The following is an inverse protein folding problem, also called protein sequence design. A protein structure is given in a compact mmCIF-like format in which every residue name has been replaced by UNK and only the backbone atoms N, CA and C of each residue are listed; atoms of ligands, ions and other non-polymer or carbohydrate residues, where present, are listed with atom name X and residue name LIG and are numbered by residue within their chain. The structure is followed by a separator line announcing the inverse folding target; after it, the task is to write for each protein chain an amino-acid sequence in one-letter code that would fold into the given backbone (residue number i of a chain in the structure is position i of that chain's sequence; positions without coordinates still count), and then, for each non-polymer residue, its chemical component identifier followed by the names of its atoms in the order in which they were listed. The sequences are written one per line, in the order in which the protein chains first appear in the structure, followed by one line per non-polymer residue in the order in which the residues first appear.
data_IF_423366397214
#
_entry.id   IF_423366397214
#
_cell.length_a   1.000
_cell.length_b   1.000
_cell.length_c   1.000
_cell.angle_alpha   90.00
_cell.angle_beta   90.00
_cell.angle_gamma   90.00
#
_symmetry.space_group_name_H-M   'P 1'
#
loop_
_entity.id
_entity.type
_entity.pdbx_description
1 polymer ?
#
# COMPACT_ATOMS: atom_id res chain seq x y z
N UNK A 1 -6.51 -2.58 12.83
CA UNK A 1 -7.65 -2.33 13.32
C UNK A 1 -8.39 -2.17 14.60
N UNK A 2 -9.05 -1.55 15.20
CA UNK A 2 -9.71 -1.67 17.03
C UNK A 2 -10.84 -2.22 16.92
N UNK A 3 -10.78 -3.42 18.26
CA UNK A 3 -11.82 -4.32 18.70
C UNK A 3 -11.80 -4.29 19.82
N UNK A 4 -13.18 -4.43 20.38
CA UNK A 4 -13.07 -5.11 22.04
C UNK A 4 -12.05 -6.52 22.15
N UNK A 5 -11.92 -7.15 22.95
CA UNK A 5 -10.69 -8.09 22.91
C UNK A 5 -11.47 -9.49 22.74
N UNK A 6 -12.63 -9.65 22.88
CA UNK A 6 -13.74 -10.95 22.57
C UNK A 6 -13.37 -11.03 21.56
N UNK A 7 -13.02 -9.99 20.49
CA UNK A 7 -13.77 -10.10 18.89
C UNK A 7 -11.76 -10.70 18.31
N UNK A 8 -11.12 -10.74 19.18
CA UNK A 8 -9.38 -11.12 18.91
C UNK A 8 -9.42 -12.20 17.84
N UNK A 9 -10.25 -13.71 18.03
CA UNK A 9 -9.70 -14.55 17.10
C UNK A 9 -11.04 -13.75 16.00
N UNK A 10 -11.97 -13.57 15.72
CA UNK A 10 -12.82 -12.95 14.23
C UNK A 10 -11.55 -12.20 13.47
N UNK A 11 -10.71 -11.50 14.24
CA UNK A 11 -10.36 -10.04 13.60
C UNK A 11 -9.07 -10.87 12.96
N UNK A 12 -8.54 -11.71 13.78
CA UNK A 12 -7.43 -12.49 13.31
C UNK A 12 -7.72 -13.44 11.60
N UNK A 13 -9.08 -14.14 12.15
CA UNK A 13 -9.83 -14.51 10.69
C UNK A 13 -9.80 -14.16 9.83
N UNK A 14 -10.44 -12.74 9.81
CA UNK A 14 -10.88 -12.20 9.00
C UNK A 14 -9.41 -11.41 8.39
N UNK A 15 -8.77 -10.88 8.86
CA UNK A 15 -7.23 -10.08 8.57
C UNK A 15 -6.51 -11.15 7.21
N UNK A 16 -6.31 -12.65 8.15
CA UNK A 16 -5.88 -13.71 7.46
C UNK A 16 -6.46 -13.83 6.30
N UNK A 17 -7.77 -14.06 6.48
CA UNK A 17 -8.76 -14.21 4.94
C UNK A 17 -7.92 -13.21 3.89
N UNK A 18 -8.10 -12.06 4.22
CA UNK A 18 -7.76 -10.93 3.55
C UNK A 18 -6.40 -10.76 3.09
N UNK A 19 -5.53 -11.36 3.71
CA UNK A 19 -4.11 -11.53 3.46
C UNK A 19 -4.09 -12.51 2.36
N UNK A 20 -4.34 -13.65 2.56
CA UNK A 20 -4.16 -14.87 2.06
C UNK A 20 -4.77 -15.56 0.98
N UNK A 21 -6.20 -14.99 0.72
CA UNK A 21 -7.12 -15.44 0.37
C UNK A 21 -7.99 -14.52 -0.90
N UNK A 22 -7.39 -13.71 -0.91
CA UNK A 22 -8.00 -12.43 -1.84
C UNK A 22 -8.19 -13.09 -3.32
N UNK A 23 -9.11 -12.68 -3.82
CA UNK A 23 -9.36 -13.09 -5.06
C UNK A 23 -9.66 -12.40 -6.66
N UNK A 24 -9.66 -11.49 -6.14
CA UNK A 24 -9.22 -10.19 -7.39
C UNK A 24 -10.56 -9.94 -8.14
N UNK A 25 -12.14 -10.01 -7.64
CA UNK A 25 -12.60 -10.12 -8.79
C UNK A 25 -12.99 -9.10 -10.02
N UNK A 26 -12.83 -9.18 -11.44
CA UNK A 26 -12.77 -8.24 -12.07
C UNK A 26 -13.85 -6.75 -12.11
N UNK A 27 -14.90 -7.07 -12.31
CA UNK A 27 -15.90 -5.89 -11.74
C UNK A 27 -15.48 -5.61 -10.60
N UNK A 28 -14.68 -5.65 -9.14
CA UNK A 28 -14.43 -5.07 -8.22
C UNK A 28 -13.06 -4.35 -8.81
N UNK A 29 -12.17 -4.46 -9.41
CA UNK A 29 -11.14 -4.02 -10.31
C UNK A 29 -11.41 -3.15 -10.84
N UNK A 30 -12.32 -2.92 -11.59
CA UNK A 30 -13.08 -1.82 -12.61
C UNK A 30 -13.56 -1.00 -11.63
N UNK A 31 -14.77 -1.22 -10.75
CA UNK A 31 -14.71 -0.10 -9.63
C UNK A 31 -13.88 0.26 -9.12
N UNK A 32 -13.21 0.18 -8.12
CA UNK A 32 -12.04 0.39 -7.36
C UNK A 32 -10.98 1.47 -8.51
N UNK A 33 -10.55 0.67 -9.51
CA UNK A 33 -10.01 1.70 -10.63
C UNK A 33 -10.82 3.30 -10.63
N UNK A 34 -12.14 3.29 -10.62
CA UNK A 34 -12.86 4.17 -11.08
C UNK A 34 -12.57 5.47 -9.63
N UNK A 35 -12.02 4.88 -8.54
CA UNK A 35 -12.35 5.53 -7.20
C UNK A 35 -11.20 5.87 -7.33
N UNK A 36 -10.43 4.86 -7.41
CA UNK A 36 -8.79 5.77 -7.33
C UNK A 36 -8.35 6.54 -8.26
N UNK A 37 -9.07 6.76 -9.40
CA UNK A 37 -8.46 7.98 -10.69
C UNK A 37 -9.84 9.15 -9.58
N UNK A 38 -10.94 8.76 -9.27
CA UNK A 38 -11.35 10.34 -8.64
C UNK A 38 -10.70 10.95 -7.58
N UNK A 39 -9.94 10.26 -6.21
CA UNK A 39 -9.06 10.40 -5.62
C UNK A 39 -7.63 10.91 -5.80
N UNK A 40 -7.24 10.60 -6.99
CA UNK A 40 -6.26 11.37 -7.45
C UNK A 40 -6.76 13.00 -8.28
N UNK A 41 -7.86 12.90 -8.74
CA UNK A 41 -8.01 14.27 -8.94
C UNK A 41 -8.33 15.24 -7.36
N UNK A 42 -9.05 14.08 -7.28
CA UNK A 42 -9.14 15.54 -5.31
C UNK A 42 -8.02 15.65 -4.51
N UNK A 43 -7.13 15.05 -5.12
CA UNK A 43 -5.46 15.21 -4.48
C UNK A 43 -4.92 16.10 -5.27
N UNK A 44 -5.50 16.33 -6.88
CA UNK A 44 -4.78 17.19 -7.35
C UNK A 44 -5.47 18.33 -7.54
N UNK A 45 -6.83 18.46 -6.61
CA UNK A 45 -7.31 19.51 -6.83
C UNK A 45 -6.94 20.20 -5.22
N UNK A 46 -6.33 19.87 -4.33
CA UNK A 46 -5.72 19.75 -2.77
C UNK A 46 -4.76 20.63 -2.88
N UNK A 47 -3.73 22.04 -3.23
CA UNK A 47 -2.57 22.13 -3.45
C UNK A 47 -1.38 22.07 -2.35
N UNK A 48 -1.89 21.61 -0.89
CA UNK A 48 -1.68 21.32 0.23
C UNK A 48 -1.08 20.14 0.39
N UNK A 49 -1.83 19.08 -0.03
CA UNK A 49 -1.21 17.98 -0.25
C UNK A 49 -0.06 17.67 -1.99
N UNK A 50 -0.79 18.32 -2.81
CA UNK A 50 0.59 18.42 -3.84
C UNK A 50 1.49 18.74 -3.70
N UNK A 51 1.68 19.97 -3.25
CA UNK A 51 3.06 20.67 -3.40
C UNK A 51 4.06 19.23 -2.17
N UNK A 52 3.60 18.37 -1.55
CA UNK A 52 4.30 17.75 -1.33
C UNK A 52 4.85 16.38 -2.42
N UNK A 53 3.82 16.05 -3.28
CA UNK A 53 4.68 15.43 -4.41
C UNK A 53 5.30 16.11 -5.68
N UNK A 54 5.09 17.00 -5.53
CA UNK A 54 5.96 18.20 -6.50
C UNK A 54 7.46 18.12 -5.96
N UNK A 55 7.20 18.22 -4.61
CA UNK A 55 8.34 18.39 -3.86
C UNK A 55 9.52 16.92 -3.95
N UNK A 56 8.99 15.94 -3.39
CA UNK A 56 9.59 14.80 -3.74
C UNK A 56 9.80 14.04 -5.24
N UNK A 57 9.09 14.99 -6.15
CA UNK A 57 9.72 14.25 -7.42
C UNK A 57 10.33 15.35 -7.99
N UNK A 58 10.81 16.39 -7.42
CA UNK A 58 11.97 16.86 -7.87
C UNK A 58 12.91 16.61 -7.35
N UNK A 59 12.62 16.53 -6.28
CA UNK A 59 14.18 15.82 -4.97
C UNK A 59 14.38 15.22 -5.14
N UNK A 60 13.92 14.04 -5.79
CA UNK A 60 14.10 12.79 -5.80
C UNK A 60 13.98 12.10 -7.63
N UNK A 61 13.86 12.61 -8.77
CA UNK A 61 13.91 12.50 -9.58
C UNK A 61 14.81 11.18 -10.51
N UNK A 62 12.97 10.53 -10.72
CA UNK A 62 13.93 8.71 -11.18
C UNK A 62 13.93 7.64 -10.35
N UNK A 63 13.23 8.63 -9.27
CA UNK A 63 13.77 7.83 -7.95
C UNK A 63 12.09 7.00 -7.35
N UNK A 64 12.35 6.10 -6.74
CA UNK A 64 11.02 5.43 -6.35
C UNK A 64 10.72 6.23 -5.00
N UNK A 65 11.22 6.72 -3.94
CA UNK A 65 10.81 7.88 -3.04
C UNK A 65 10.35 9.28 -3.46
N UNK A 66 10.34 9.27 -4.56
CA UNK A 66 10.10 10.54 -5.57
C UNK A 66 8.74 10.14 -6.02
N UNK A 67 8.06 8.76 -6.20
CA UNK A 67 6.98 8.56 -6.72
C UNK A 67 5.88 8.81 -5.86
N UNK A 68 4.70 9.35 -6.62
CA UNK A 68 3.43 9.16 -6.15
C UNK A 68 2.99 8.04 -5.65
N UNK A 69 2.35 8.18 -4.10
CA UNK A 69 1.57 6.85 -3.44
C UNK A 69 0.91 6.30 -4.16
N UNK A 70 -0.40 7.06 -5.21
CA UNK A 70 -1.30 6.77 -6.06
C UNK A 70 -1.29 6.43 -6.87
N UNK A 71 -0.13 6.38 -7.96
CA UNK A 71 0.67 6.20 -8.79
C UNK A 71 -0.02 7.21 -9.92
N UNK A 72 0.49 7.08 -11.10
CA UNK A 72 -0.70 8.33 -12.47
C UNK A 72 -1.45 7.19 -12.99
N UNK A 73 -3.02 8.48 -13.25
CA UNK A 73 -4.04 8.04 -14.30
C UNK A 73 -3.36 7.02 -15.47
N UNK A 74 -2.72 7.06 -15.80
CA UNK A 74 -1.99 5.96 -17.06
C UNK A 74 -1.48 4.46 -16.35
N UNK A 75 -0.73 4.51 -15.28
CA UNK A 75 -0.77 3.21 -14.98
C UNK A 75 -2.06 2.87 -14.06
N UNK A 76 -2.64 3.68 -13.31
CA UNK A 76 -3.55 2.38 -13.13
C UNK A 76 -4.94 2.33 -13.83
N UNK A 77 -4.77 3.07 -14.80
CA UNK A 77 -5.62 2.43 -15.81
C UNK A 77 -5.55 1.17 -16.31
N UNK A 78 -4.06 0.87 -16.26
CA UNK A 78 -3.19 -0.63 -17.15
C UNK A 78 -3.42 -1.57 -16.03
N UNK A 79 -3.55 -1.58 -14.54
CA UNK A 79 -3.30 -2.51 -13.68
C UNK A 79 -4.06 -3.64 -13.83
N UNK A 80 -3.84 -4.70 -14.55
CA UNK A 80 -4.75 -6.05 -14.30
C UNK A 80 -4.39 -6.85 -13.01
N UNK A 81 -5.34 -7.81 -12.80
CA UNK A 81 -5.69 -8.59 -11.77
C UNK A 81 -4.28 -9.60 -11.81
N UNK A 82 -3.76 -9.65 -13.12
CA UNK A 82 -1.90 -10.61 -12.76
C UNK A 82 -1.10 -9.90 -12.04
N UNK A 83 -1.15 -8.31 -12.22
CA UNK A 83 -0.03 -7.40 -11.71
C UNK A 83 -0.26 -7.21 -10.21
N UNK A 84 -1.60 -7.51 -10.29
CA UNK A 84 -2.06 -7.39 -8.60
C UNK A 84 -1.37 -8.79 -7.56
N UNK A 85 -1.61 -10.02 -8.42
CA UNK A 85 -1.65 -11.22 -7.68
C UNK A 85 0.02 -11.40 -7.63
N UNK A 86 0.80 -10.50 -8.72
CA UNK A 86 2.25 -10.83 -9.22
C UNK A 86 2.63 -9.92 -7.69
N UNK A 87 2.38 -9.13 -7.55
CA UNK A 87 3.29 -7.98 -6.42
C UNK A 87 2.71 -8.48 -5.01
N UNK A 88 1.27 -9.22 -4.87
CA UNK A 88 1.27 -9.66 -3.56
C UNK A 88 2.33 -11.04 -3.48
N UNK A 89 2.79 -11.97 -4.33
CA UNK A 89 3.32 -13.10 -4.43
C UNK A 89 4.75 -12.64 -4.50
N UNK A 90 5.28 -11.64 -4.33
CA UNK A 90 6.39 -10.99 -4.67
C UNK A 90 7.14 -10.41 -3.25
N UNK A 91 5.76 -9.54 -2.67
CA UNK A 91 6.35 -8.66 -1.58
C UNK A 91 5.73 -8.80 -0.38
N UNK A 92 4.61 -9.94 -0.57
CA UNK A 92 4.00 -10.36 1.02
C UNK A 92 4.53 -11.65 1.48
N UNK A 93 5.41 -11.74 2.18
CA UNK A 93 6.43 -12.67 2.80
C UNK A 93 6.58 -12.46 4.25
N UNK A 94 6.65 -13.79 4.78
CA UNK A 94 6.85 -13.56 6.57
C UNK A 94 7.88 -12.84 7.16
N UNK A 95 9.16 -12.83 6.18
CA UNK A 95 9.96 -11.83 6.69
C UNK A 95 9.85 -10.30 6.52
N UNK A 96 9.12 -10.32 5.33
CA UNK A 96 8.38 -8.25 5.47
C UNK A 96 7.17 -7.96 6.47
N UNK A 97 6.75 -9.30 6.96
CA UNK A 97 5.22 -8.60 7.76
C UNK A 97 5.19 -8.80 8.66
N UNK A 98 4.85 -7.86 9.68
CA UNK A 98 4.85 -7.09 11.11
C UNK A 98 3.45 -7.92 11.63
N UNK A 99 3.06 -8.57 12.46
CA UNK A 99 1.91 -8.22 13.47
C UNK A 99 2.08 -7.78 14.63
N UNK A 100 1.40 -6.31 14.38
CA UNK A 100 1.69 -5.89 15.97
C UNK A 100 0.05 -5.93 16.96
N UNK A 101 -0.52 -5.95 18.01
CA UNK A 101 -1.03 -5.76 19.33
C UNK A 101 -0.73 -4.93 20.60
N UNK A 102 -1.66 -4.23 20.80
CA UNK A 102 -1.47 -3.24 21.70
C UNK A 102 -2.90 -3.06 22.79
N UNK A 103 -3.30 -3.58 23.86
CA UNK A 103 -3.79 -3.72 25.02
C UNK A 103 -3.70 -4.72 25.21
N UNK A 104 -5.06 -5.02 26.56
CA UNK A 104 -5.22 -5.79 27.20
C UNK A 104 -4.67 -7.52 26.67
N UNK A 105 -3.93 -8.16 26.21
CA UNK A 105 -3.25 -8.90 25.30
C UNK A 105 -2.00 -10.02 26.15
N UNK A 106 -1.93 -11.61 26.21
CA UNK A 106 -0.72 -12.10 26.45
C UNK A 106 0.01 -12.56 25.44
N UNK A 107 1.16 -12.16 25.10
CA UNK A 107 1.53 -12.18 24.40
C UNK A 107 1.66 -13.80 24.11
N UNK A 108 1.63 -14.67 24.56
CA UNK A 108 2.38 -16.01 24.14
C UNK A 108 0.91 -16.39 23.35
N UNK A 109 -0.14 -16.36 24.04
CA UNK A 109 -0.94 -16.58 23.29
C UNK A 109 -1.38 -16.08 22.08
N UNK A 110 -1.52 -14.86 22.20
CA UNK A 110 -1.05 -14.17 20.78
C UNK A 110 -0.57 -14.52 19.90
N UNK A 111 0.76 -15.11 19.76
CA UNK A 111 1.67 -15.23 18.96
C UNK A 111 0.92 -17.23 18.68
N UNK A 112 0.37 -17.28 19.71
CA UNK A 112 0.00 -18.65 19.18
C UNK A 112 -1.55 -18.67 18.23
N UNK A 113 -2.33 -17.67 18.77
CA UNK A 113 -3.21 -17.08 17.82
C UNK A 113 -2.69 -17.12 16.19
N UNK A 114 -1.50 -15.78 16.17
CA UNK A 114 -1.10 -15.62 14.71
C UNK A 114 -0.84 -17.00 13.76
N UNK A 115 0.32 -17.65 14.57
CA UNK A 115 0.49 -18.53 13.48
C UNK A 115 -0.48 -19.42 13.38
N UNK A 116 -1.93 -19.65 13.85
CA UNK A 116 -2.89 -20.56 13.77
C UNK A 116 -3.46 -19.83 12.21
N UNK A 117 -3.52 -18.28 12.57
CA UNK A 117 -4.47 -17.77 10.79
C UNK A 117 -3.38 -17.81 10.12
N UNK A 118 -2.57 -17.20 10.12
CA UNK A 118 -1.33 -16.68 8.96
C UNK A 118 -0.42 -18.00 8.41
N UNK A 119 -1.27 -18.84 8.38
CA UNK A 119 -0.40 -20.00 7.67
C UNK A 119 0.03 -20.29 6.20
N UNK A 120 -0.68 -19.35 5.26
CA UNK A 120 -0.62 -19.89 3.58
C UNK A 120 0.29 -18.72 2.89
N UNK A 121 0.87 -17.65 4.07
CA UNK A 121 1.98 -16.60 3.10
C UNK A 121 2.94 -17.06 2.37
N UNK A 122 3.40 -16.93 1.15
CA UNK A 122 4.52 -17.67 0.25
C UNK A 122 6.36 -17.55 0.98
N UNK A 123 6.54 -17.98 2.01
CA UNK A 123 8.02 -17.91 1.81
C UNK A 123 8.66 -16.97 0.40
N UNK A 124 9.70 -16.42 1.23
CA UNK A 124 10.40 -15.40 0.24
C UNK A 124 11.20 -15.59 -1.32
N UNK A 125 10.78 -15.66 -1.87
CA UNK A 125 11.25 -16.16 -3.22
C UNK A 125 13.14 -15.77 -3.46
N UNK A 126 13.36 -14.49 -2.88
CA UNK A 126 15.00 -14.45 -2.70
C UNK A 126 14.55 -14.33 -1.02
N UNK A 127 15.83 -14.98 -0.44
CA UNK A 127 16.09 -15.12 1.12
C UNK A 127 16.78 -13.73 1.33
N UNK A 128 16.67 -12.56 2.32
CA UNK A 128 17.25 -11.20 2.38
C UNK A 128 17.57 -10.32 1.35
N UNK A 129 17.57 -10.40 0.13
CA UNK A 129 17.18 -9.55 -0.95
C UNK A 129 16.37 -8.54 -0.34
N UNK A 130 16.93 -7.60 0.36
CA UNK A 130 15.82 -6.40 0.19
C UNK A 130 15.92 -5.92 -1.26
N UNK A 131 15.03 -5.93 -2.26
CA UNK A 131 15.02 -5.47 -3.57
C UNK A 131 15.92 -4.20 -3.91
N UNK A 132 17.07 -4.22 -4.62
CA UNK A 132 18.50 -3.67 -4.15
C UNK A 132 17.85 -2.32 -3.56
N UNK A 133 17.63 -2.37 -2.06
CA UNK A 133 17.67 -0.82 -1.60
C UNK A 133 18.82 0.19 -2.12
N UNK A 134 18.28 1.03 -2.83
CA UNK A 134 18.83 2.17 -3.26
C UNK A 134 18.93 3.37 -2.61
N UNK A 135 19.84 3.81 -1.73
CA UNK A 135 19.62 4.86 -0.62
C UNK A 135 19.07 6.33 -1.74
N UNK A 136 18.34 6.77 -1.45
CA UNK A 136 18.13 8.33 -2.25
C UNK A 136 18.97 9.18 -2.16
N UNK A 137 19.11 9.56 -3.33
CA UNK A 137 20.18 10.98 -3.54
C UNK A 137 19.04 11.99 -3.49
N UNK A 138 19.18 13.04 -2.86
CA UNK A 138 18.41 14.16 -2.65
C UNK A 138 19.07 15.63 -3.57
N UNK A 139 18.27 15.81 -4.71
CA UNK A 139 18.69 17.31 -5.18
C UNK A 139 17.83 18.28 -5.26
N UNK A 140 18.81 19.15 -4.36
CA UNK A 140 17.96 20.66 -4.31
C UNK A 140 17.68 21.17 -5.65
N UNK A 141 15.97 21.51 -5.41
CA UNK A 141 15.58 22.47 -6.16
C UNK A 141 14.91 23.08 -5.93
N UNK A 142 14.05 24.36 -7.05
CA UNK A 142 13.47 24.90 -6.89
C UNK A 142 12.59 25.20 -7.90
N UNK A 143 10.99 24.39 -7.56
CA UNK A 143 10.32 24.45 -8.95
C UNK A 143 9.07 25.46 -8.93
N UNK A 144 8.23 26.01 -9.62
CA UNK A 144 7.39 26.67 -9.18
C UNK A 144 6.51 26.47 -10.77
N UNK A 145 5.27 26.07 -9.79
CA UNK A 145 4.18 25.26 -10.71
C UNK A 145 3.03 26.44 -10.50
N UNK A 146 2.36 27.11 -11.38
CA UNK A 146 1.18 27.78 -11.75
C UNK A 146 0.05 26.28 -11.84
N UNK A 147 -0.87 26.46 -11.21
CA UNK A 147 -2.01 25.37 -11.18
C UNK A 147 -3.43 26.37 -10.87
N UNK A 148 -4.60 26.11 -11.60
CA UNK A 148 -5.96 26.80 -11.01
C UNK A 148 -6.41 26.13 -9.89
N UNK A 149 -6.65 26.14 -8.83
CA UNK A 149 -7.00 25.67 -7.58
C UNK A 149 -8.76 25.26 -7.70
N UNK A 150 -9.20 25.85 -8.53
CA UNK A 150 -10.76 25.96 -9.22
C UNK A 150 -10.59 25.63 -10.58
N UNK A 151 -11.56 24.06 -10.29
CA UNK A 151 -12.32 23.69 -11.44
C UNK A 151 -13.31 22.82 -11.30
N UNK A 152 -15.04 23.19 -10.92
CA UNK A 152 -15.69 22.36 -11.16
C UNK A 152 -16.07 21.68 -9.58
N UNK A 153 -17.08 21.98 -9.31
CA UNK A 153 -18.44 20.95 -8.35
C UNK A 153 -19.12 21.22 -10.14
#
# INVERSE_FOLDING_TARGET
VRILGDHLDLTLDVLSDMLQNSTFPQEEIEKERTVILQEIKMYEDSPDDLVFDYLLQSSFPGQSVGASGLGTPEIVSKVSQSDLKSYISKHYSPDRIVVSCAGDIDHDAFVKKVEKYFTKIPAPSTAGENPGFIPASYHPTHSLVEKDTITAL
#
